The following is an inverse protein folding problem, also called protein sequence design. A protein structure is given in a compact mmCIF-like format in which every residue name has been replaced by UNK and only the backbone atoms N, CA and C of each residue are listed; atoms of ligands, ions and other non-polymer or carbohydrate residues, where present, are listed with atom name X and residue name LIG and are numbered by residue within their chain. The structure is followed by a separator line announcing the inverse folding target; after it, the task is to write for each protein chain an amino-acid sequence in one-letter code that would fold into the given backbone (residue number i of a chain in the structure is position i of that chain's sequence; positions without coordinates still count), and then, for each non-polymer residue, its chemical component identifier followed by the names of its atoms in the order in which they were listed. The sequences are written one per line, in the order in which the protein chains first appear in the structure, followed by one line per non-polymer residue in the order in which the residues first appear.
data_IF_847003195149
#
_entry.id   IF_847003195149
#
_cell.length_a   1.000
_cell.length_b   1.000
_cell.length_c   1.000
_cell.angle_alpha   90.00
_cell.angle_beta   90.00
_cell.angle_gamma   90.00
#
_symmetry.space_group_name_H-M   'P 1'
#
loop_
_entity.id
_entity.type
_entity.pdbx_description
1 polymer ?
#
# COMPACT_ATOMS: atom_id res chain seq x y z
N UNK A 1 -16.30 -10.60 -22.95
CA UNK A 1 -16.77 -11.43 -22.31
C UNK A 1 -18.13 -10.45 -21.87
N UNK A 2 -19.47 -11.05 -22.31
CA UNK A 2 -20.75 -9.76 -21.95
C UNK A 2 -20.93 -10.63 -20.35
N UNK A 3 -21.07 -10.18 -19.51
CA UNK A 3 -21.52 -10.31 -18.16
C UNK A 3 -23.14 -9.73 -18.54
N UNK A 4 -24.00 -10.76 -18.08
CA UNK A 4 -25.43 -10.82 -17.40
C UNK A 4 -25.54 -9.50 -16.48
N UNK A 5 -25.97 -8.53 -16.69
CA UNK A 5 -26.34 -6.89 -16.16
C UNK A 5 -27.42 -7.63 -15.11
N UNK A 6 -27.53 -7.51 -13.77
CA UNK A 6 -28.58 -7.62 -12.77
C UNK A 6 -29.26 -6.39 -12.19
N UNK A 7 -29.73 -5.53 -12.06
CA UNK A 7 -29.65 -4.32 -11.47
C UNK A 7 -29.60 -4.14 -10.08
N UNK A 8 -29.72 -5.13 -9.31
CA UNK A 8 -29.60 -5.40 -7.79
C UNK A 8 -28.03 -5.78 -7.52
N UNK A 9 -27.23 -5.62 -8.48
CA UNK A 9 -25.43 -5.54 -7.92
C UNK A 9 -25.14 -4.29 -8.72
N UNK A 10 -25.58 -3.62 -9.53
CA UNK A 10 -25.57 -2.18 -10.25
C UNK A 10 -24.20 -0.92 -9.38
N UNK A 11 -24.15 -1.27 -7.78
CA UNK A 11 -23.67 -0.74 -6.79
C UNK A 11 -21.93 -1.34 -7.33
N UNK A 12 -22.11 -2.32 -6.99
CA UNK A 12 -20.87 -3.69 -6.54
C UNK A 12 -20.24 -3.32 -8.13
N UNK A 13 -21.18 -3.43 -9.58
CA UNK A 13 -20.62 -3.22 -10.79
C UNK A 13 -20.16 -1.90 -11.17
N UNK A 14 -20.13 -0.97 -10.53
CA UNK A 14 -19.40 0.66 -10.06
C UNK A 14 -18.39 0.06 -9.70
N UNK A 15 -18.59 -0.01 -8.36
CA UNK A 15 -17.27 -0.02 -7.69
C UNK A 15 -16.13 -0.96 -8.67
N UNK A 16 -16.46 -2.08 -8.81
CA UNK A 16 -15.17 -3.02 -9.44
C UNK A 16 -15.00 -2.21 -10.75
N UNK A 17 -16.12 -1.73 -11.48
CA UNK A 17 -15.63 -0.82 -12.96
C UNK A 17 -15.10 0.52 -12.10
N UNK A 18 -14.85 0.69 -11.27
CA UNK A 18 -14.34 2.08 -10.86
C UNK A 18 -13.52 1.51 -10.57
N UNK A 19 -12.78 0.70 -9.75
CA UNK A 19 -11.39 0.17 -9.11
C UNK A 19 -11.20 -0.63 -9.93
N UNK A 20 -11.10 -1.45 -10.90
CA UNK A 20 -10.59 -2.02 -12.53
C UNK A 20 -10.22 -0.80 -13.58
N UNK A 21 -10.52 0.28 -13.54
CA UNK A 21 -10.21 1.95 -14.06
C UNK A 21 -9.09 2.27 -13.40
N UNK A 22 -8.99 2.41 -11.85
CA UNK A 22 -7.95 2.33 -11.26
C UNK A 22 -7.27 1.40 -11.20
N UNK A 23 -6.94 0.30 -11.16
CA UNK A 23 -5.74 -0.47 -11.21
C UNK A 23 -4.88 -0.25 -12.83
N UNK A 24 -6.45 -0.20 -13.94
CA UNK A 24 -5.86 0.21 -15.27
C UNK A 24 -5.10 1.50 -15.52
N UNK A 25 -5.53 2.53 -14.55
CA UNK A 25 -4.78 3.89 -14.68
C UNK A 25 -3.61 3.56 -13.95
N UNK A 26 -3.06 2.75 -12.80
CA UNK A 26 -2.07 2.58 -12.07
C UNK A 26 -1.23 2.16 -13.13
N UNK A 27 -1.24 1.57 -14.21
CA UNK A 27 -0.58 0.85 -15.08
C UNK A 27 -0.69 1.89 -16.13
N UNK A 28 -1.20 2.93 -16.24
CA UNK A 28 -1.06 4.09 -17.14
C UNK A 28 -1.48 5.69 -16.29
N UNK A 29 -0.34 5.94 -15.70
CA UNK A 29 0.09 7.48 -15.99
C UNK A 29 1.58 7.96 -14.83
N UNK A 30 2.53 7.70 -15.42
CA UNK A 30 3.72 8.65 -14.84
C UNK A 30 3.68 10.09 -15.41
N UNK A 31 2.84 10.49 -16.88
CA UNK A 31 2.83 11.69 -17.35
C UNK A 31 2.46 13.33 -16.92
N UNK A 32 2.26 12.30 -14.93
CA UNK A 32 1.83 13.72 -14.41
C UNK A 32 3.05 14.12 -13.30
N UNK A 33 3.66 13.06 -13.33
CA UNK A 33 4.68 12.92 -12.45
C UNK A 33 6.08 13.22 -12.80
N UNK A 34 6.30 13.96 -11.97
CA UNK A 34 8.11 14.33 -12.29
C UNK A 34 9.00 13.89 -11.19
N UNK A 35 9.74 13.27 -12.09
CA UNK A 35 11.16 13.12 -10.92
C UNK A 35 11.74 14.00 -10.19
N UNK A 36 11.99 13.72 -8.97
CA UNK A 36 11.83 14.64 -8.21
C UNK A 36 13.68 14.88 -7.37
N UNK A 37 14.00 15.32 -7.03
CA UNK A 37 15.46 15.33 -6.70
C UNK A 37 15.47 14.49 -5.23
N UNK A 38 16.20 13.33 -5.22
CA UNK A 38 16.34 12.33 -3.98
C UNK A 38 16.86 12.99 -2.68
N UNK A 39 18.08 14.19 -3.17
CA UNK A 39 18.54 14.66 -2.25
C UNK A 39 17.51 16.07 -1.08
N UNK A 40 16.89 16.32 -2.10
CA UNK A 40 15.64 17.35 -1.47
C UNK A 40 14.57 16.12 0.22
N UNK A 41 14.54 14.83 -0.52
CA UNK A 41 13.57 14.09 -0.20
C UNK A 41 13.83 13.19 1.11
N UNK A 42 14.90 13.28 1.29
CA UNK A 42 16.00 12.53 2.64
C UNK A 42 15.37 11.65 3.55
N UNK A 43 14.49 12.51 3.98
CA UNK A 43 13.26 11.77 5.44
C UNK A 43 12.62 10.96 4.70
N UNK A 44 11.78 11.43 3.49
CA UNK A 44 10.54 10.37 3.29
C UNK A 44 11.60 9.14 2.46
N UNK A 45 12.78 9.10 1.99
CA UNK A 45 13.56 7.89 1.32
C UNK A 45 13.92 7.47 2.62
N UNK A 46 14.06 7.78 3.68
CA UNK A 46 14.42 6.90 4.85
C UNK A 46 13.20 6.61 5.60
N UNK A 47 12.14 6.74 5.56
CA UNK A 47 11.09 6.33 5.62
C UNK A 47 10.44 4.70 4.88
N UNK A 48 10.40 5.26 3.29
CA UNK A 48 10.84 4.18 2.81
C UNK A 48 11.73 2.68 2.70
N UNK A 49 12.49 3.46 3.33
CA UNK A 49 13.98 2.29 3.44
C UNK A 49 13.80 1.35 4.38
N UNK A 50 12.95 2.31 5.71
CA UNK A 50 12.78 1.43 6.74
C UNK A 50 11.23 0.43 6.67
N UNK A 51 10.55 1.30 6.01
CA UNK A 51 9.51 0.43 5.92
C UNK A 51 9.78 -1.15 4.76
N UNK A 52 11.37 -0.88 4.34
CA UNK A 52 11.41 -2.29 3.41
C UNK A 52 12.37 -3.33 3.76
N UNK A 53 13.20 -2.51 5.43
CA UNK A 53 13.78 -3.22 6.27
C UNK A 53 12.83 -4.00 7.16
N UNK A 54 11.82 -3.62 7.79
CA UNK A 54 11.18 -4.07 8.86
C UNK A 54 9.59 -4.87 8.39
N UNK A 55 9.11 -3.72 7.42
CA UNK A 55 7.45 -4.09 7.19
C UNK A 55 7.43 -5.01 5.87
N UNK A 56 8.27 -5.38 5.03
CA UNK A 56 7.85 -6.19 4.13
C UNK A 56 9.18 -7.29 4.22
N UNK A 57 8.99 -8.29 2.89
CA UNK A 57 9.75 -9.16 2.94
C UNK A 57 10.90 -8.71 2.52
N UNK A 58 12.34 -9.42 3.30
CA UNK A 58 13.30 -8.67 2.62
C UNK A 58 13.98 -9.31 1.49
N UNK A 59 14.82 -8.21 1.18
CA UNK A 59 15.72 -8.19 0.01
C UNK A 59 14.90 -8.54 -1.08
N UNK A 60 13.66 -8.05 -1.57
CA UNK A 60 12.48 -7.82 -2.91
C UNK A 60 13.33 -6.41 -3.28
N UNK A 61 13.39 -5.62 -2.74
CA UNK A 61 13.73 -4.12 -3.62
C UNK A 61 14.65 -3.97 -3.55
N UNK A 62 15.26 -2.98 -4.70
CA UNK A 62 16.49 -2.93 -4.72
C UNK A 62 16.52 -0.97 -4.10
N UNK A 63 17.11 -0.59 -3.00
CA UNK A 63 16.51 0.81 -2.55
C UNK A 63 17.37 2.38 -2.82
N UNK A 64 18.35 1.16 -3.88
CA UNK A 64 19.25 2.36 -4.96
C UNK A 64 17.93 2.72 -6.21
N UNK A 65 17.06 1.80 -6.47
CA UNK A 65 15.90 2.31 -7.36
C UNK A 65 14.17 2.52 -6.66
N UNK A 66 14.67 3.68 -5.46
CA UNK A 66 13.71 4.39 -4.84
C UNK A 66 13.49 5.82 -5.77
N UNK A 67 12.64 5.53 -6.34
CA UNK A 67 12.32 7.43 -7.42
C UNK A 67 11.31 7.89 -6.79
N UNK A 68 11.50 9.39 -6.54
CA UNK A 68 10.85 10.43 -6.51
C UNK A 68 10.39 10.41 -7.07
N UNK A 69 9.22 11.10 -6.97
CA UNK A 69 7.84 11.53 -8.33
C UNK A 69 7.30 12.91 -7.31
N UNK A 70 6.87 13.87 -7.93
CA UNK A 70 5.67 14.79 -7.46
C UNK A 70 4.64 14.90 -8.23
N UNK A 71 3.27 14.76 -7.92
CA UNK A 71 2.26 15.17 -8.63
C UNK A 71 2.33 16.83 -8.96
N UNK A 72 1.79 17.62 -9.95
CA UNK A 72 1.89 18.90 -10.48
C UNK A 72 1.24 19.68 -9.67
N UNK A 73 -0.18 19.25 -9.08
CA UNK A 73 -0.99 19.78 -8.36
C UNK A 73 -1.30 19.86 -6.68
N UNK A 74 -0.33 18.84 -6.16
CA UNK A 74 -0.18 18.72 -4.81
C UNK A 74 1.21 18.62 -4.29
N UNK A 75 1.11 19.35 -2.94
CA UNK A 75 1.94 19.28 -2.52
C UNK A 75 2.62 17.93 -1.40
N UNK A 76 2.16 16.95 -1.85
CA UNK A 76 2.28 15.47 -1.61
C UNK A 76 3.13 15.36 -2.24
N UNK A 77 4.74 14.03 -1.96
CA UNK A 77 4.96 13.50 -1.99
C UNK A 77 5.29 12.01 -2.41
N UNK A 78 5.39 11.57 -3.42
CA UNK A 78 4.96 10.25 -3.72
C UNK A 78 6.37 9.65 -4.42
N UNK A 79 6.59 8.74 -3.39
CA UNK A 79 7.55 7.49 -4.03
C UNK A 79 7.27 6.71 -4.01
N UNK A 80 8.27 5.59 -5.26
CA UNK A 80 7.81 4.54 -6.08
C UNK A 80 9.38 3.46 -5.72
N UNK A 81 9.14 2.14 -6.07
CA UNK A 81 10.11 1.31 -6.03
C UNK A 81 9.48 0.31 -7.19
N UNK A 82 9.69 -0.88 -7.40
CA UNK A 82 9.36 -2.14 -8.21
C UNK A 82 10.38 -2.44 -8.66
N UNK A 83 9.73 -3.80 -9.06
CA UNK A 83 10.54 -4.89 -9.99
C UNK A 83 9.38 -5.61 -11.23
N UNK A 84 10.64 -5.10 -12.43
CA UNK A 84 9.81 -5.29 -13.53
C UNK A 84 10.37 -7.22 -14.09
N UNK A 85 8.89 -7.80 -14.41
CA UNK A 85 9.33 -8.95 -15.55
C UNK A 85 10.11 -8.39 -16.91
N UNK A 86 9.48 -7.77 -17.09
CA UNK A 86 10.26 -7.50 -18.31
C UNK A 86 10.13 -5.85 -18.36
N UNK A 87 10.06 -5.21 -20.16
CA UNK A 87 10.02 -3.62 -19.99
C UNK A 87 8.63 -3.26 -19.84
N UNK A 88 7.54 -4.17 -19.85
CA UNK A 88 6.45 -3.27 -19.74
C UNK A 88 5.01 -3.95 -18.11
N UNK A 89 5.84 -5.08 -17.76
CA UNK A 89 5.19 -5.57 -17.06
C UNK A 89 5.73 -5.67 -15.59
N UNK A 90 4.94 -4.91 -14.54
CA UNK A 90 5.39 -5.02 -12.84
C UNK A 90 4.82 -6.01 -12.30
N UNK A 91 5.83 -6.91 -11.32
CA UNK A 91 5.93 -8.07 -10.71
C UNK A 91 5.37 -7.92 -9.27
N UNK A 92 6.05 -6.74 -8.88
CA UNK A 92 5.32 -5.91 -7.83
C UNK A 92 5.92 -4.88 -7.12
N UNK A 93 5.35 -4.25 -6.56
CA UNK A 93 5.67 -2.53 -6.59
C UNK A 93 5.32 -2.01 -5.24
N UNK A 94 6.07 -0.65 -4.72
CA UNK A 94 5.33 -0.46 -3.42
C UNK A 94 5.16 1.16 -4.12
N UNK A 95 4.15 1.55 -3.88
CA UNK A 95 3.46 2.90 -3.80
C UNK A 95 2.97 3.89 -2.48
N UNK A 96 4.16 5.09 -2.37
CA UNK A 96 3.77 5.61 -0.93
C UNK A 96 3.61 6.86 -0.99
N UNK A 97 3.05 7.61 -0.49
CA UNK A 97 2.59 8.92 -0.23
C UNK A 97 3.04 9.90 0.97
N UNK A 98 3.44 11.12 1.01
CA UNK A 98 3.68 11.83 2.55
C UNK A 98 3.14 13.23 2.14
N UNK A 99 2.88 13.45 3.32
CA UNK A 99 2.52 15.46 3.00
C UNK A 99 3.52 16.09 3.06
N UNK A 100 3.44 17.58 3.33
CA UNK A 100 4.38 18.72 2.95
C UNK A 100 5.12 18.43 4.20
N UNK A 101 4.74 18.03 5.65
CA UNK A 101 5.81 17.84 6.23
C UNK A 101 6.39 16.44 6.50
N UNK A 102 6.78 15.93 5.10
CA UNK A 102 7.47 14.77 4.74
C UNK A 102 6.89 13.22 5.42
N UNK A 103 5.65 14.00 6.50
CA UNK A 103 5.00 12.56 7.13
C UNK A 103 4.07 11.35 6.17
N UNK A 104 4.11 10.24 6.45
CA UNK A 104 3.90 9.11 5.53
C UNK A 104 2.13 9.08 5.65
N UNK A 105 1.34 9.74 4.86
CA UNK A 105 -0.25 9.59 4.80
C UNK A 105 -0.44 8.55 3.70
N UNK A 106 0.14 7.33 2.82
CA UNK A 106 -0.33 6.40 2.51
C UNK A 106 1.31 4.94 2.09
N UNK A 107 0.54 4.54 2.20
CA UNK A 107 1.47 3.17 1.66
C UNK A 107 1.03 1.51 1.38
N UNK A 108 1.12 1.01 -0.21
CA UNK A 108 1.07 0.09 -0.43
C UNK A 108 1.80 -0.74 -1.58
N UNK A 109 2.03 -2.22 -0.78
CA UNK A 109 2.79 -2.64 -1.68
C UNK A 109 1.55 -3.98 -2.15
N UNK A 110 1.78 -3.53 -3.78
CA UNK A 110 1.21 -4.13 -4.75
C UNK A 110 1.70 -5.84 -5.47
N UNK A 111 1.54 -6.67 -5.08
CA UNK A 111 1.96 -7.97 -5.44
C UNK A 111 1.24 -8.41 -6.99
N UNK A 112 1.75 -8.48 -7.88
CA UNK A 112 1.13 -8.97 -9.19
C UNK A 112 1.87 -10.36 -9.70
N UNK A 113 2.68 -10.85 -8.71
CA UNK A 113 3.20 -12.43 -9.27
C UNK A 113 4.36 -12.80 -9.42
N UNK A 114 5.24 -11.66 -8.26
CA UNK A 114 6.29 -11.84 -7.47
C UNK A 114 6.09 -13.46 -6.77
N UNK A 115 7.11 -14.13 -6.66
CA UNK A 115 6.84 -15.16 -5.68
C UNK A 115 7.52 -14.69 -4.34
N UNK A 116 6.68 -14.70 -3.52
CA UNK A 116 7.08 -14.28 -1.90
C UNK A 116 7.28 -15.42 -1.22
N UNK A 117 8.27 -15.42 -0.20
CA UNK A 117 7.99 -16.41 0.91
C UNK A 117 7.35 -16.56 1.69
N UNK A 118 6.77 -17.56 1.88
CA UNK A 118 5.24 -17.92 2.96
C UNK A 118 6.11 -17.48 4.40
N UNK A 119 5.67 -16.70 5.22
CA UNK A 119 5.83 -16.39 6.85
C UNK A 119 4.56 -16.09 7.63
N UNK A 120 3.72 -17.15 7.68
CA UNK A 120 2.72 -16.91 7.98
C UNK A 120 2.65 -16.67 9.47
N UNK A 121 1.63 -15.74 10.02
CA UNK A 121 1.43 -14.87 11.31
C UNK A 121 0.58 -15.32 11.90
N UNK A 122 0.40 -15.83 13.64
CA UNK A 122 -0.69 -15.94 14.02
C UNK A 122 -1.40 -14.11 14.07
N UNK A 123 -2.62 -14.31 14.67
CA UNK A 123 -3.54 -12.92 15.36
C UNK A 123 -2.67 -12.24 15.81
N UNK A 124 -2.47 -13.02 16.64
CA UNK A 124 -1.45 -11.58 18.06
C UNK A 124 -0.54 -11.08 16.94
N UNK A 125 0.56 -11.43 16.39
CA UNK A 125 1.76 -11.32 15.58
C UNK A 125 1.16 -10.28 14.51
N UNK A 126 0.35 -10.50 13.70
CA UNK A 126 -0.25 -9.13 13.04
C UNK A 126 -0.60 -7.85 13.76
N UNK A 127 -1.60 -8.12 14.50
CA UNK A 127 -1.92 -6.94 15.24
C UNK A 127 -0.92 -6.34 16.16
N UNK A 128 0.31 -7.26 16.78
CA UNK A 128 1.70 -6.53 17.65
C UNK A 128 2.11 -5.81 16.03
N UNK A 129 1.92 -6.42 14.71
CA UNK A 129 3.04 -5.77 13.52
C UNK A 129 2.56 -4.49 13.48
N UNK A 130 0.54 -4.45 12.88
CA UNK A 130 0.28 -3.28 12.62
C UNK A 130 0.25 -2.55 13.61
N UNK A 131 0.42 -2.55 14.83
CA UNK A 131 0.64 -1.52 16.38
C UNK A 131 2.10 -0.67 16.14
N UNK A 132 3.19 -1.97 16.01
CA UNK A 132 4.33 -1.16 16.05
C UNK A 132 4.48 -0.54 14.53
N UNK A 133 3.64 -0.68 13.36
CA UNK A 133 3.47 0.03 12.12
C UNK A 133 2.89 1.28 12.63
N UNK A 134 2.27 1.48 13.04
CA UNK A 134 1.26 2.80 13.48
C UNK A 134 2.07 3.88 14.37
N UNK A 135 2.27 2.70 15.61
CA UNK A 135 3.38 3.61 16.73
C UNK A 135 4.51 4.23 16.12
N UNK A 136 4.99 3.68 15.15
CA UNK A 136 6.63 4.37 14.38
C UNK A 136 6.03 5.39 13.54
N UNK A 137 5.02 5.29 12.62
CA UNK A 137 4.90 6.40 11.48
C UNK A 137 3.37 7.71 11.74
N UNK A 138 3.00 7.31 12.94
CA UNK A 138 2.15 7.87 13.86
C UNK A 138 2.03 8.46 15.11
N UNK A 139 2.44 7.76 15.75
CA UNK A 139 2.72 8.14 16.90
C UNK A 139 2.59 6.92 18.41
N UNK A 140 2.73 6.74 19.64
CA UNK A 140 2.96 5.91 20.38
C UNK A 140 1.88 5.91 21.11
N UNK A 141 0.21 6.42 21.26
CA UNK A 141 -1.34 6.80 21.64
C UNK A 141 -1.96 6.27 20.63
N UNK A 142 -1.87 5.72 19.63
CA UNK A 142 -2.90 5.45 18.54
C UNK A 142 -2.80 3.62 18.56
N UNK A 143 -4.17 3.12 19.38
CA UNK A 143 -4.27 1.93 19.75
C UNK A 143 -5.10 1.40 18.04
N UNK A 144 -4.57 0.54 17.67
CA UNK A 144 -5.37 -0.08 16.37
C UNK A 144 -6.19 -1.29 16.86
N UNK A 145 -7.85 -1.59 16.50
CA UNK A 145 -8.55 -2.66 17.01
C UNK A 145 -8.45 -3.09 15.47
N UNK A 146 -8.81 -4.86 15.45
CA UNK A 146 -9.36 -5.21 14.62
C UNK A 146 -11.02 -5.24 13.59
N UNK A 147 -10.56 -4.81 12.71
CA UNK A 147 -11.76 -4.21 11.87
C UNK A 147 -12.37 -4.82 10.68
N UNK A 148 -13.22 -5.03 10.10
CA UNK A 148 -13.95 -5.93 8.80
C UNK A 148 -12.91 -5.66 7.39
N UNK A 149 -12.86 -6.70 7.22
CA UNK A 149 -11.70 -6.69 5.77
C UNK A 149 -11.81 -5.28 4.87
N UNK A 150 -11.18 -4.82 4.87
CA UNK A 150 -11.19 -3.77 3.51
C UNK A 150 -11.53 -4.18 2.46
N UNK A 151 -12.23 -4.12 1.48
CA UNK A 151 -12.61 -4.99 0.56
C UNK A 151 -12.43 -6.11 0.48
N UNK A 152 -13.46 -6.79 0.63
CA UNK A 152 -13.62 -8.48 0.77
C UNK A 152 -13.52 -8.97 -0.54
N UNK A 153 -14.01 -8.21 -1.64
CA UNK A 153 -14.04 -8.60 -3.10
C UNK A 153 -12.34 -8.34 -3.53
N UNK A 154 -11.80 -8.26 -2.77
CA UNK A 154 -10.24 -7.88 -3.79
C UNK A 154 -8.98 -8.88 -2.72
N UNK A 155 -9.47 -9.12 -1.46
CA UNK A 155 -9.22 -10.41 -0.79
C UNK A 155 -9.46 -11.80 -0.63
N UNK A 156 -8.54 -12.82 -0.86
CA UNK A 156 -8.93 -14.06 -0.69
C UNK A 156 -9.28 -14.01 0.77
N UNK A 157 -10.49 -14.70 1.24
CA UNK A 157 -10.56 -14.84 2.71
C UNK A 157 -9.56 -15.36 3.25
N UNK A 158 -9.28 -14.77 4.72
CA UNK A 158 -8.47 -15.58 5.94
C UNK A 158 -6.87 -15.24 5.16
N UNK A 159 -6.80 -14.92 4.21
CA UNK A 159 -5.46 -14.39 3.56
C UNK A 159 -4.82 -13.02 4.37
N UNK A 160 -5.33 -12.02 4.61
CA UNK A 160 -5.60 -10.76 5.17
C UNK A 160 -6.12 -10.25 6.28
N UNK A 161 -5.76 -9.43 7.08
CA UNK A 161 -6.33 -8.66 8.28
C UNK A 161 -6.24 -7.33 8.26
N UNK A 162 -7.65 -6.85 8.37
CA UNK A 162 -7.85 -4.88 8.39
C UNK A 162 -7.70 -4.85 10.25
N UNK A 163 -7.29 -3.50 10.13
CA UNK A 163 -7.07 -2.92 11.58
C UNK A 163 -7.28 -1.26 11.47
N UNK A 164 -7.97 -0.89 12.38
CA UNK A 164 -8.29 0.62 12.32
C UNK A 164 -7.88 1.13 13.65
N UNK A 165 -8.09 2.41 13.61
CA UNK A 165 -8.31 3.14 15.15
C UNK A 165 -9.82 3.24 15.37
N UNK A 166 -10.25 3.06 16.79
CA UNK A 166 -11.72 3.54 17.05
C UNK A 166 -12.59 5.20 16.25
N UNK A 167 -11.53 6.09 15.76
CA UNK A 167 -12.39 7.10 15.18
C UNK A 167 -12.23 6.73 13.75
N UNK A 168 -11.65 5.73 12.83
CA UNK A 168 -11.56 5.18 11.78
C UNK A 168 -10.49 6.24 10.88
N UNK A 169 -9.71 6.90 11.77
CA UNK A 169 -8.98 7.82 10.89
C UNK A 169 -7.68 6.09 10.18
N UNK A 170 -7.36 5.74 10.87
CA UNK A 170 -6.19 4.65 10.06
C UNK A 170 -6.72 3.26 9.76
N UNK A 171 -6.04 3.24 8.40
CA UNK A 171 -6.19 1.47 8.54
C UNK A 171 -4.67 1.21 8.03
N UNK A 172 -4.83 0.11 8.25
CA UNK A 172 -3.58 -1.27 8.43
C UNK A 172 -4.22 -2.67 7.63
N UNK A 173 -3.51 -2.80 6.28
CA UNK A 173 -3.92 -4.14 6.24
C UNK A 173 -2.48 -4.89 6.61
N UNK A 174 -2.37 -6.86 6.84
CA UNK A 174 -1.33 -6.76 7.17
C UNK A 174 -1.64 -8.40 6.46
N UNK A 175 -0.61 -8.45 5.14
CA UNK A 175 -0.66 -9.96 4.57
C UNK A 175 -0.38 -11.32 5.49
N UNK A 176 -1.53 -11.91 5.83
CA UNK A 176 -1.13 -12.82 7.18
C UNK A 176 -0.15 -14.41 6.26
N UNK A 177 -0.08 -14.63 4.98
CA UNK A 177 0.20 -15.89 4.50
C UNK A 177 2.03 -15.39 4.10
N UNK A 178 2.46 -14.23 3.78
CA UNK A 178 3.68 -13.85 3.63
C UNK A 178 3.93 -12.92 4.66
N UNK A 179 3.27 -12.68 5.60
CA UNK A 179 3.65 -11.64 7.33
C UNK A 179 4.18 -10.32 6.71
N UNK A 180 3.64 -9.43 6.48
CA UNK A 180 3.54 -8.50 6.06
C UNK A 180 3.23 -7.02 6.32
N UNK A 181 3.49 -5.97 6.19
CA UNK A 181 2.31 -5.16 5.86
C UNK A 181 2.04 -4.62 4.49
N UNK A 182 0.68 -4.82 4.17
CA UNK A 182 0.51 -4.28 2.48
C UNK A 182 0.28 -3.37 2.48
N UNK A 183 -0.59 -2.96 3.13
CA UNK A 183 -1.17 -1.27 3.22
C UNK A 183 -1.64 -0.20 4.12
N UNK A 184 -1.01 0.76 4.53
CA UNK A 184 -1.52 1.92 5.08
C UNK A 184 -1.87 3.02 4.92
N UNK A 185 -2.96 3.62 5.13
CA UNK A 185 -3.73 5.02 4.76
C UNK A 185 -4.12 5.78 6.26
N UNK A 186 -3.56 7.49 6.38
CA UNK A 186 -4.73 8.01 6.77
C UNK A 186 -5.85 8.15 6.11
N UNK A 187 -7.09 8.07 6.47
CA UNK A 187 -8.90 8.55 6.30
C UNK A 187 -9.11 9.42 6.72
N UNK A 188 -9.30 10.96 5.62
CA UNK A 188 -9.33 12.13 5.97
C UNK A 188 -11.38 11.95 6.05
#
# INVERSE_FOLDING_TARGET
MDFQYYPETKDSYEKIWEEGQEVLASFKKLDDLILADREKYKEEVKVLNDILDDYVPRGIFNKDEIYTFRKLDTENTFLYTRIMKNDEEVLIKIESSFNNEGKLIRYHLKNHGYNLEENELTQAETLNLANEFVNKYVGESVEIIKIPDLYPSLYEEGKHESYGDKDGKYTVVVDLEHGFVEYFAILL
#
